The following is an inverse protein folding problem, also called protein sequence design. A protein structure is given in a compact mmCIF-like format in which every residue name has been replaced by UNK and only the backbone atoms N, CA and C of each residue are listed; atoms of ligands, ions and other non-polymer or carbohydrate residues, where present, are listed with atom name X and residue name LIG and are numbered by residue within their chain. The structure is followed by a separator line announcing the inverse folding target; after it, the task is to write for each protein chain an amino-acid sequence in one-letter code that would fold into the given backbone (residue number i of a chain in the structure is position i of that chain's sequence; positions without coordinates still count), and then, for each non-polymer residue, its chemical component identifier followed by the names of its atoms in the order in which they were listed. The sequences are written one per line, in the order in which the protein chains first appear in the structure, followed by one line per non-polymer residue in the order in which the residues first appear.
data_IF_463005712349
#
_entry.id   IF_463005712349
#
_cell.length_a   1.000
_cell.length_b   1.000
_cell.length_c   1.000
_cell.angle_alpha   90.00
_cell.angle_beta   90.00
_cell.angle_gamma   90.00
#
_symmetry.space_group_name_H-M   'P 1'
#
loop_
_entity.id
_entity.type
_entity.pdbx_description
1 polymer ?
#
# COMPACT_ATOMS: atom_id res chain seq x y z
N UNK A 1 13.62 7.69 -19.15
CA UNK A 1 13.81 5.69 -18.97
C UNK A 1 13.20 5.24 -17.71
N UNK A 2 13.28 6.21 -16.55
CA UNK A 2 12.83 5.77 -15.12
C UNK A 2 10.79 5.75 -15.38
N UNK A 3 10.31 6.33 -15.43
CA UNK A 3 8.60 6.24 -16.29
C UNK A 3 8.28 5.16 -16.98
N UNK A 4 9.26 5.09 -17.95
CA UNK A 4 8.85 3.37 -18.41
C UNK A 4 9.16 2.30 -17.96
N UNK A 5 10.19 2.26 -17.12
CA UNK A 5 10.19 1.37 -16.21
C UNK A 5 9.16 1.23 -14.92
N UNK A 6 8.65 2.19 -14.54
CA UNK A 6 7.63 2.31 -13.65
C UNK A 6 5.92 1.48 -14.46
N UNK A 7 5.56 2.04 -15.66
CA UNK A 7 4.56 1.51 -16.74
C UNK A 7 4.64 0.24 -16.51
N UNK A 8 5.75 -0.72 -16.97
CA UNK A 8 6.08 -2.07 -17.10
C UNK A 8 5.93 -2.40 -15.49
N UNK A 9 6.45 -2.16 -14.52
CA UNK A 9 5.77 -2.50 -13.23
C UNK A 9 4.28 -2.12 -12.93
N UNK A 10 3.69 -1.44 -13.59
CA UNK A 10 2.28 -1.18 -13.12
C UNK A 10 1.17 -2.25 -14.00
N UNK A 11 1.45 -2.81 -15.07
CA UNK A 11 0.91 -3.74 -15.84
C UNK A 11 1.44 -4.92 -15.18
N UNK A 12 2.56 -5.47 -14.73
CA UNK A 12 2.93 -6.56 -14.56
C UNK A 12 2.07 -6.91 -13.38
N UNK A 13 2.20 -5.58 -12.29
CA UNK A 13 1.43 -6.19 -11.36
C UNK A 13 -0.33 -5.97 -11.24
N UNK A 14 -1.16 -5.21 -12.20
CA UNK A 14 -2.01 -5.45 -12.60
C UNK A 14 -2.20 -6.64 -13.41
N UNK A 15 -1.82 -7.49 -14.12
CA UNK A 15 -2.00 -8.78 -14.59
C UNK A 15 -1.43 -9.91 -13.51
N UNK A 16 -0.39 -9.76 -12.54
CA UNK A 16 -0.47 -10.99 -11.59
C UNK A 16 -1.37 -10.83 -10.41
N UNK A 17 -1.78 -9.18 -9.71
CA UNK A 17 -3.23 -9.49 -9.52
C UNK A 17 -4.51 -9.79 -10.04
N UNK A 18 -4.55 -10.10 -11.57
CA UNK A 18 -5.88 -10.79 -11.97
C UNK A 18 -5.28 -12.56 -12.45
N UNK A 19 -3.77 -12.70 -12.07
CA UNK A 19 -3.54 -14.44 -12.45
C UNK A 19 -3.68 -14.91 -10.88
N UNK A 20 -3.37 -14.02 -10.13
CA UNK A 20 -3.85 -14.98 -8.73
C UNK A 20 -5.20 -15.29 -8.38
N UNK A 21 -5.99 -14.42 -8.86
CA UNK A 21 -7.19 -14.77 -9.17
C UNK A 21 -7.41 -16.01 -9.21
N UNK A 22 -7.02 -17.23 -9.44
CA UNK A 22 -7.41 -18.58 -10.39
C UNK A 22 -7.11 -19.84 -9.56
N UNK A 23 -6.37 -19.08 -8.35
CA UNK A 23 -5.22 -20.33 -7.78
C UNK A 23 -5.31 -19.91 -6.24
N UNK A 24 -5.98 -20.53 -5.28
CA UNK A 24 -5.84 -21.06 -3.97
C UNK A 24 -7.39 -21.13 -3.51
N UNK A 25 -7.52 -22.56 -2.74
CA UNK A 25 -8.67 -22.62 -2.17
C UNK A 25 -8.67 -22.08 -0.61
N UNK A 26 -7.93 -20.77 -0.67
CA UNK A 26 -8.17 -20.44 0.73
C UNK A 26 -9.24 -19.38 1.05
N UNK A 27 -9.86 -19.09 0.07
CA UNK A 27 -10.93 -18.35 -0.19
C UNK A 27 -11.80 -18.55 0.84
N UNK A 28 -12.31 -19.41 1.19
CA UNK A 28 -13.83 -19.80 2.32
C UNK A 28 -13.48 -18.93 3.74
N UNK A 29 -12.05 -19.14 4.36
CA UNK A 29 -12.03 -18.59 5.51
C UNK A 29 -11.73 -17.22 6.05
N UNK A 30 -11.01 -16.40 4.90
CA UNK A 30 -11.59 -14.90 4.72
C UNK A 30 -12.62 -14.19 4.39
N UNK A 31 -13.27 -14.60 3.40
CA UNK A 31 -14.71 -14.35 3.16
C UNK A 31 -15.25 -14.60 4.26
N UNK A 32 -15.41 -15.24 5.50
CA UNK A 32 -16.13 -15.40 6.41
C UNK A 32 -15.85 -14.26 7.52
N UNK A 33 -14.70 -14.11 7.63
CA UNK A 33 -13.80 -12.77 8.57
C UNK A 33 -14.70 -12.02 8.31
N UNK A 34 -14.11 -10.89 6.75
CA UNK A 34 -14.62 -9.88 6.39
C UNK A 34 -16.36 -9.65 6.22
N UNK A 35 -16.95 -10.90 6.43
CA UNK A 35 -18.52 -10.85 6.22
C UNK A 35 -19.28 -10.68 7.55
N UNK A 36 -18.15 -10.98 8.49
CA UNK A 36 -19.12 -10.96 9.89
C UNK A 36 -18.88 -9.57 10.38
N UNK A 37 -18.16 -8.42 9.83
CA UNK A 37 -17.67 -7.24 10.22
C UNK A 37 -18.73 -5.99 9.58
N UNK A 38 -19.44 -6.47 8.09
CA UNK A 38 -20.18 -5.93 7.53
C UNK A 38 -21.69 -5.79 8.41
N UNK A 39 -21.91 -6.49 9.05
CA UNK A 39 -23.28 -7.06 9.63
C UNK A 39 -23.69 -6.00 11.03
N UNK A 40 -22.64 -4.98 11.00
CA UNK A 40 -22.60 -4.61 12.13
C UNK A 40 -22.70 -2.79 12.38
N UNK A 41 -22.79 -2.64 10.83
CA UNK A 41 -22.66 -1.09 10.52
C UNK A 41 -23.65 -0.98 9.45
N UNK A 42 -25.30 -0.58 9.35
CA UNK A 42 -26.07 -0.12 8.82
C UNK A 42 -26.36 1.09 9.41
N UNK A 43 -26.22 2.06 8.39
CA UNK A 43 -27.54 2.87 8.00
C UNK A 43 -27.52 3.32 6.65
N UNK A 44 -29.00 3.70 5.23
CA UNK A 44 -28.97 4.60 5.03
C UNK A 44 -28.44 4.38 2.74
N UNK A 45 -29.62 4.07 2.47
CA UNK A 45 -29.55 4.17 1.46
C UNK A 45 -28.98 5.92 0.36
N UNK A 46 -27.71 5.42 -0.25
CA UNK A 46 -27.84 6.89 -1.04
C UNK A 46 -28.08 7.21 -2.45
N UNK A 47 -28.32 7.76 -2.79
CA UNK A 47 -29.01 8.28 -4.71
C UNK A 47 -27.41 7.99 -5.03
N UNK A 48 -27.80 7.59 -6.41
CA UNK A 48 -27.17 7.57 -8.10
C UNK A 48 -26.53 9.37 -7.95
N UNK A 49 -25.79 9.45 -8.86
CA UNK A 49 -25.11 10.96 -9.58
C UNK A 49 -24.75 10.58 -10.57
N UNK A 50 -25.24 11.10 -11.89
CA UNK A 50 -25.06 11.04 -13.61
C UNK A 50 -23.19 11.83 -14.01
N UNK A 51 -22.33 11.26 -14.40
CA UNK A 51 -21.91 11.42 -15.89
C UNK A 51 -21.37 12.84 -15.67
N UNK A 52 -20.20 13.25 -15.91
CA UNK A 52 -19.91 14.06 -17.33
C UNK A 52 -18.43 13.44 -17.85
N UNK A 53 -18.27 12.65 -19.39
CA UNK A 53 -17.22 12.61 -20.11
C UNK A 53 -16.92 13.24 -21.14
N UNK A 54 -15.41 13.88 -21.19
CA UNK A 54 -15.36 14.94 -21.98
C UNK A 54 -13.89 14.71 -22.49
N UNK A 55 -13.73 14.36 -23.76
CA UNK A 55 -12.49 13.61 -24.36
C UNK A 55 -11.83 15.02 -25.30
N UNK A 56 -10.76 15.74 -25.33
CA UNK A 56 -9.99 16.27 -26.44
C UNK A 56 -8.95 15.88 -26.60
N UNK A 57 -8.75 15.29 -27.90
CA UNK A 57 -7.39 14.97 -28.92
C UNK A 57 -6.85 15.92 -29.48
N UNK A 58 -5.27 15.99 -29.43
CA UNK A 58 -4.71 17.08 -30.55
C UNK A 58 -3.26 16.20 -31.01
N UNK A 59 -3.64 15.72 -31.96
CA UNK A 59 -2.10 15.66 -32.99
C UNK A 59 -1.48 16.65 -33.34
N UNK A 60 0.48 16.55 -33.11
CA UNK A 60 1.04 17.40 -33.65
C UNK A 60 2.51 16.85 -33.66
N UNK A 61 2.51 16.25 -35.23
CA UNK A 61 3.56 15.73 -35.84
C UNK A 61 4.84 17.04 -35.89
N UNK A 62 6.38 17.46 -35.56
CA UNK A 62 6.83 17.71 -36.89
C UNK A 62 8.24 17.14 -35.92
N UNK A 63 9.51 16.94 -36.73
CA UNK A 63 10.64 16.85 -37.09
C UNK A 63 11.65 16.96 -35.66
N UNK A 64 12.76 15.87 -35.76
CA UNK A 64 14.06 15.26 -36.13
C UNK A 64 15.71 16.22 -36.40
N UNK A 65 16.18 15.31 -35.44
CA UNK A 65 17.54 15.32 -35.47
C UNK A 65 18.36 14.43 -34.68
N UNK A 66 18.77 12.80 -34.75
CA UNK A 66 20.05 12.94 -35.87
C UNK A 66 21.34 13.09 -35.31
N UNK A 67 21.93 12.16 -34.24
CA UNK A 67 23.59 11.93 -34.00
C UNK A 67 23.11 10.56 -34.40
N UNK A 68 24.21 9.86 -35.60
CA UNK A 68 24.91 9.18 -35.30
C UNK A 68 26.23 8.55 -34.61
N UNK A 69 26.61 7.39 -34.39
CA UNK A 69 27.94 7.03 -33.91
C UNK A 69 27.94 5.90 -34.67
N UNK A 70 28.98 5.33 -35.79
CA UNK A 70 29.27 4.18 -36.14
C UNK A 70 30.13 3.16 -35.47
N UNK A 71 29.85 1.79 -36.02
CA UNK A 71 31.59 1.37 -36.25
C UNK A 71 31.47 0.31 -34.89
N UNK A 72 31.61 -1.45 -35.06
CA UNK A 72 31.73 -2.28 -35.85
C UNK A 72 31.79 -3.78 -35.69
N UNK A 73 31.37 -4.12 -36.64
CA UNK A 73 31.11 -6.03 -36.04
C UNK A 73 32.90 -6.73 -36.51
N UNK A 74 33.09 -7.38 -35.57
CA UNK A 74 33.75 -8.57 -35.66
C UNK A 74 33.76 -9.87 -35.25
N UNK A 75 33.10 -10.61 -36.26
CA UNK A 75 32.51 -12.50 -36.22
C UNK A 75 34.32 -12.67 -36.42
N UNK A 76 34.01 -14.13 -35.72
CA UNK A 76 35.19 -14.74 -35.62
C UNK A 76 34.67 -16.09 -35.11
N UNK A 77 34.73 -17.55 -35.78
CA UNK A 77 34.11 -18.37 -35.46
C UNK A 77 35.46 -19.41 -35.08
N UNK A 78 35.07 -20.42 -34.06
CA UNK A 78 35.42 -21.76 -34.17
C UNK A 78 35.85 -22.58 -33.70
N UNK A 79 35.00 -24.04 -33.21
CA UNK A 79 34.66 -25.25 -32.99
C UNK A 79 36.14 -25.28 -31.70
N UNK A 80 35.68 -26.48 -30.56
CA UNK A 80 35.64 -27.54 -30.83
C UNK A 80 35.92 -27.97 -28.82
N UNK A 81 34.89 -28.93 -28.18
CA UNK A 81 35.46 -29.80 -27.25
C UNK A 81 34.11 -30.45 -26.68
N UNK A 82 33.89 -31.59 -26.09
CA UNK A 82 32.93 -32.03 -25.51
C UNK A 82 33.75 -32.38 -23.98
N UNK A 83 33.21 -31.81 -22.81
CA UNK A 83 33.41 -32.76 -21.55
C UNK A 83 32.16 -31.75 -20.44
N UNK A 84 31.55 -32.56 -19.21
CA UNK A 84 30.00 -31.99 -18.82
C UNK A 84 29.78 -31.18 -18.01
N UNK A 85 29.14 -30.21 -18.16
CA UNK A 85 29.02 -29.02 -17.61
C UNK A 85 28.50 -29.20 -16.03
N UNK A 86 28.92 -29.68 -15.37
CA UNK A 86 29.18 -28.89 -13.94
C UNK A 86 28.60 -28.03 -13.69
N UNK A 87 26.70 -27.43 -13.47
CA UNK A 87 25.78 -26.21 -13.06
C UNK A 87 26.85 -25.72 -12.08
N UNK A 88 27.48 -24.60 -12.88
CA UNK A 88 28.09 -23.72 -11.84
C UNK A 88 27.23 -22.44 -11.72
N UNK A 89 26.19 -22.78 -10.48
CA UNK A 89 25.39 -21.57 -10.04
C UNK A 89 26.38 -20.29 -10.09
N UNK A 90 25.27 -19.35 -10.76
CA UNK A 90 26.23 -18.27 -11.75
C UNK A 90 26.48 -17.04 -10.87
N UNK A 91 27.37 -16.24 -11.20
CA UNK A 91 28.26 -15.38 -9.96
C UNK A 91 27.11 -14.62 -9.85
N UNK A 92 26.22 -14.35 -10.71
CA UNK A 92 24.67 -13.21 -10.67
C UNK A 92 23.89 -13.91 -9.76
N UNK A 93 23.61 -15.35 -9.55
CA UNK A 93 22.91 -15.56 -8.58
C UNK A 93 23.45 -15.91 -7.05
N UNK A 94 24.82 -15.97 -6.70
CA UNK A 94 25.68 -15.87 -5.76
C UNK A 94 25.56 -14.20 -5.19
N UNK A 95 25.65 -13.15 -6.30
CA UNK A 95 25.62 -11.70 -5.84
C UNK A 95 23.66 -11.28 -5.77
N UNK A 96 23.16 -12.23 -6.36
CA UNK A 96 21.43 -11.81 -6.14
C UNK A 96 21.22 -12.20 -4.47
N UNK A 97 21.93 -13.44 -4.11
CA UNK A 97 21.61 -14.41 -2.62
C UNK A 97 22.39 -13.39 -1.35
N UNK A 98 23.63 -12.66 -1.69
CA UNK A 98 24.60 -11.96 -1.44
C UNK A 98 23.69 -10.79 -0.74
N UNK A 99 23.16 -10.16 -1.90
CA UNK A 99 21.75 -9.07 -1.78
C UNK A 99 20.41 -9.09 -0.93
N UNK A 100 20.12 -10.65 -0.73
CA UNK A 100 19.07 -10.82 0.61
C UNK A 100 18.11 -11.09 -0.90
N UNK A 101 18.14 -11.12 -2.15
CA UNK A 101 16.93 -11.42 -2.74
C UNK A 101 16.29 -12.70 -3.53
N UNK A 102 17.19 -13.50 -3.08
CA UNK A 102 16.74 -14.72 -3.21
C UNK A 102 16.69 -16.08 -1.77
N UNK A 103 16.76 -15.68 -1.18
CA UNK A 103 16.92 -16.27 0.19
C UNK A 103 15.48 -16.77 1.28
N UNK A 104 15.36 -17.92 1.82
CA UNK A 104 13.92 -18.28 2.22
C UNK A 104 13.21 -17.13 3.46
N UNK A 105 12.61 -16.81 3.14
CA UNK A 105 11.69 -16.02 4.39
C UNK A 105 11.86 -16.25 6.31
N UNK A 106 12.15 -15.54 6.77
CA UNK A 106 12.34 -15.55 8.28
C UNK A 106 11.01 -16.45 8.91
N UNK A 107 9.85 -16.62 8.37
CA UNK A 107 9.05 -17.08 8.99
C UNK A 107 7.92 -17.59 7.71
N UNK A 108 7.29 -19.05 7.87
CA UNK A 108 6.03 -19.59 6.93
C UNK A 108 5.72 -18.27 6.13
N UNK A 109 5.40 -18.51 4.79
CA UNK A 109 4.37 -17.74 3.86
C UNK A 109 2.78 -17.73 5.02
N UNK A 110 2.63 -19.22 5.37
CA UNK A 110 1.42 -18.44 6.16
C UNK A 110 1.17 -17.93 7.38
N UNK A 111 2.13 -17.85 8.30
CA UNK A 111 2.25 -17.10 9.51
C UNK A 111 2.19 -15.69 8.89
N UNK A 112 2.75 -15.38 7.89
CA UNK A 112 3.05 -14.06 6.93
C UNK A 112 2.24 -13.47 6.62
N UNK A 113 0.82 -14.16 5.87
CA UNK A 113 -0.39 -13.76 5.60
C UNK A 113 -1.38 -13.61 6.74
N UNK A 114 -1.10 -14.13 8.09
CA UNK A 114 -2.15 -14.40 8.85
C UNK A 114 -1.61 -12.98 9.35
N UNK A 115 -0.40 -12.55 9.94
CA UNK A 115 -0.10 -11.76 10.46
C UNK A 115 -0.29 -9.71 9.48
N UNK A 116 -0.38 -10.42 8.09
CA UNK A 116 -0.62 -9.37 6.94
C UNK A 116 -2.31 -9.02 6.84
N UNK A 117 -2.82 -10.05 7.30
CA UNK A 117 -4.25 -10.19 7.33
C UNK A 117 -4.99 -9.27 8.64
N UNK A 118 -4.32 -9.46 9.98
CA UNK A 118 -4.19 -8.62 10.88
C UNK A 118 -4.24 -7.11 11.20
N UNK A 119 -3.22 -7.34 10.62
CA UNK A 119 -2.48 -5.61 10.25
C UNK A 119 -3.61 -4.96 9.34
N UNK A 120 -3.95 -5.32 8.59
CA UNK A 120 -4.63 -4.75 7.46
C UNK A 120 -6.31 -4.19 8.45
N UNK A 121 -6.48 -5.65 8.92
CA UNK A 121 -7.57 -5.34 9.91
C UNK A 121 -7.47 -4.08 10.70
N UNK A 122 -6.30 -3.75 11.59
CA UNK A 122 -6.17 -3.05 12.36
C UNK A 122 -6.17 -1.82 11.63
N UNK A 123 -5.90 -1.72 10.16
CA UNK A 123 -5.73 -0.66 9.71
C UNK A 123 -7.76 -0.10 9.16
N UNK A 124 -8.49 -0.75 9.15
CA UNK A 124 -9.32 -0.81 8.93
C UNK A 124 -10.91 -0.92 10.02
N UNK A 125 -10.19 -1.58 11.04
CA UNK A 125 -11.48 -2.09 12.34
C UNK A 125 -10.81 -1.03 13.15
N UNK A 126 -9.52 -0.78 13.54
CA UNK A 126 -9.13 -0.18 15.07
C UNK A 126 -8.78 1.45 14.61
N UNK A 127 -9.44 2.30 13.49
CA UNK A 127 -9.01 3.68 13.03
C UNK A 127 -10.35 4.16 13.14
N UNK A 128 -10.75 5.37 14.18
CA UNK A 128 -11.75 6.29 13.98
C UNK A 128 -11.80 6.77 12.87
N UNK A 129 -12.79 5.96 12.10
CA UNK A 129 -13.39 7.08 10.66
C UNK A 129 -14.16 8.35 10.65
N UNK A 130 -14.89 8.03 11.95
CA UNK A 130 -15.81 9.32 11.88
C UNK A 130 -15.60 10.29 12.20
N UNK A 131 -14.00 10.69 13.35
CA UNK A 131 -13.21 11.83 13.43
C UNK A 131 -12.52 11.98 12.16
N UNK A 132 -12.23 10.85 11.35
CA UNK A 132 -11.54 11.35 9.77
C UNK A 132 -12.17 12.34 9.35
N UNK A 133 -13.85 11.83 9.08
CA UNK A 133 -14.76 12.24 7.92
C UNK A 133 -15.34 13.74 8.37
N UNK A 134 -15.22 13.47 10.13
CA UNK A 134 -15.96 15.12 10.47
C UNK A 134 -15.11 16.20 10.50
N UNK A 135 -13.83 15.71 10.89
CA UNK A 135 -12.56 16.60 10.85
C UNK A 135 -12.02 17.30 9.54
N UNK A 136 -12.06 16.40 8.58
CA UNK A 136 -11.85 16.12 7.17
C UNK A 136 -12.87 16.95 5.75
N UNK A 137 -14.06 16.55 6.54
CA UNK A 137 -15.29 17.31 5.61
C UNK A 137 -15.31 16.22 4.14
N UNK A 138 -14.91 14.72 4.80
CA UNK A 138 -15.09 13.82 3.81
C UNK A 138 -16.18 13.43 3.83
N UNK A 139 -17.07 13.07 2.08
CA UNK A 139 -18.01 12.51 2.68
C UNK A 139 -18.07 11.34 2.46
N UNK A 140 -19.49 11.11 3.05
CA UNK A 140 -19.67 9.46 3.52
C UNK A 140 -19.75 8.34 2.20
N UNK A 141 -18.55 8.22 1.49
CA UNK A 141 -18.50 7.24 0.29
C UNK A 141 -17.16 6.16 0.46
N UNK A 142 -17.69 4.92 -0.58
CA UNK A 142 -16.65 4.10 -0.78
C UNK A 142 -15.14 4.72 -1.09
N UNK A 143 -15.11 5.78 -1.24
CA UNK A 143 -13.78 6.26 -1.77
C UNK A 143 -13.38 6.78 -0.50
N UNK A 144 -13.87 7.59 0.14
CA UNK A 144 -13.82 8.50 1.38
C UNK A 144 -13.39 7.59 2.69
N UNK A 145 -13.73 6.19 2.85
CA UNK A 145 -13.15 4.76 3.42
C UNK A 145 -12.00 4.15 2.82
N UNK A 146 -11.82 4.31 1.84
CA UNK A 146 -11.04 3.98 0.97
C UNK A 146 -9.28 4.92 1.06
N UNK A 147 -9.81 6.37 1.25
CA UNK A 147 -8.47 7.43 1.40
C UNK A 147 -8.30 7.17 2.67
N UNK A 148 -8.43 7.13 3.87
CA UNK A 148 -8.47 6.67 4.85
C UNK A 148 -7.96 5.69 5.56
N UNK A 149 -8.21 4.43 4.70
CA UNK A 149 -7.64 3.33 4.71
C UNK A 149 -6.24 3.02 3.99
N UNK A 150 -6.20 3.57 2.73
CA UNK A 150 -4.83 3.95 2.47
C UNK A 150 -3.93 4.93 3.10
N UNK A 151 -4.17 5.20 3.64
CA UNK A 151 -3.53 6.30 4.52
C UNK A 151 -2.57 5.44 5.65
N UNK A 152 -3.45 4.37 6.06
CA UNK A 152 -3.28 3.79 7.25
C UNK A 152 -2.47 2.78 6.82
N UNK A 153 -2.72 1.81 5.12
CA UNK A 153 -2.00 0.51 5.01
C UNK A 153 -0.38 1.86 4.46
N UNK A 154 -0.49 2.42 4.02
CA UNK A 154 0.76 3.29 3.69
C UNK A 154 1.91 3.35 4.60
N UNK A 155 1.25 3.90 6.06
CA UNK A 155 2.59 3.55 7.19
C UNK A 155 2.53 2.27 7.38
N UNK A 156 2.02 1.33 7.93
CA UNK A 156 2.38 0.07 7.72
C UNK A 156 3.22 -0.29 6.77
N UNK A 157 2.93 -0.10 5.39
CA UNK A 157 3.85 -0.50 4.08
C UNK A 157 5.48 -0.37 4.84
N UNK A 158 5.19 1.28 5.22
CA UNK A 158 7.20 1.91 5.26
C UNK A 158 7.09 1.49 6.71
N UNK A 159 6.44 0.79 7.65
CA UNK A 159 7.26 0.34 8.79
C UNK A 159 7.73 -1.14 8.22
N UNK A 160 6.86 -2.26 7.39
CA UNK A 160 7.25 -3.24 7.05
C UNK A 160 8.59 -3.44 6.16
N UNK A 161 8.49 -2.15 5.24
CA UNK A 161 9.32 -2.22 3.97
C UNK A 161 10.92 -2.51 4.70
N UNK A 162 11.13 -1.92 6.56
CA UNK A 162 12.26 -2.30 7.21
C UNK A 162 13.02 -3.52 7.30
N UNK A 163 12.10 -4.10 7.00
CA UNK A 163 11.74 -6.28 8.15
C UNK A 163 12.01 -6.58 6.28
N UNK A 164 13.14 -6.34 5.96
CA UNK A 164 14.17 -6.80 4.64
C UNK A 164 12.92 -7.70 3.90
N UNK A 165 12.82 -8.62 2.94
CA UNK A 165 12.27 -9.70 2.27
C UNK A 165 11.21 -10.27 3.11
N UNK A 166 10.93 -10.45 4.54
CA UNK A 166 9.95 -10.90 5.05
C UNK A 166 8.53 -10.07 5.27
N UNK A 167 9.05 -8.26 5.35
CA UNK A 167 8.53 -7.64 5.18
C UNK A 167 7.53 -6.80 4.00
N UNK A 168 8.27 -7.40 3.22
CA UNK A 168 8.49 -7.16 1.48
C UNK A 168 7.11 -7.93 1.25
N UNK A 169 7.15 -9.24 1.75
CA UNK A 169 6.47 -10.02 1.18
C UNK A 169 5.35 -10.06 2.20
N UNK A 170 5.16 -9.19 3.52
CA UNK A 170 4.03 -9.00 4.14
C UNK A 170 3.26 -7.97 3.55
N UNK A 171 4.10 -6.86 3.30
CA UNK A 171 3.59 -5.63 1.95
C UNK A 171 2.82 -6.07 1.47
N UNK A 172 2.82 -7.31 0.16
CA UNK A 172 2.19 -7.72 -0.68
C UNK A 172 1.22 -7.93 -0.25
N UNK A 173 0.60 -8.85 0.48
CA UNK A 173 -0.49 -9.28 1.23
C UNK A 173 -0.98 -8.16 1.83
N UNK A 174 -0.96 -7.39 2.83
CA UNK A 174 -1.09 -5.93 2.86
C UNK A 174 -2.48 -5.90 1.53
N UNK A 175 -1.64 -5.51 0.65
CA UNK A 175 -2.33 -4.17 -0.63
C UNK A 175 -3.16 -5.95 -0.86
N UNK A 176 -2.76 -7.03 -1.06
CA UNK A 176 -4.07 -7.94 -1.51
C UNK A 176 -5.55 -7.75 -0.74
N UNK A 177 -5.03 -7.72 0.49
CA UNK A 177 -6.33 -8.05 1.44
C UNK A 177 -6.96 -6.74 1.41
N UNK A 178 -6.34 -5.57 1.19
CA UNK A 178 -7.17 -4.00 0.94
C UNK A 178 -7.71 -4.06 -0.56
N UNK A 179 -7.40 -4.71 -1.51
CA UNK A 179 -8.07 -4.83 -2.66
C UNK A 179 -8.97 -5.50 -2.45
N UNK A 180 -9.37 -6.38 -2.06
CA UNK A 180 -10.32 -7.95 -1.94
C UNK A 180 -11.42 -7.20 -1.08
N UNK A 181 -11.20 -5.81 -0.27
CA UNK A 181 -12.10 -5.52 1.07
C UNK A 181 -12.65 -4.69 0.16
N UNK A 182 -12.28 -4.03 -0.90
CA UNK A 182 -12.83 -2.51 -1.31
C UNK A 182 -13.44 -3.54 -2.84
N UNK A 183 -13.20 -4.69 -3.08
CA UNK A 183 -13.97 -5.40 -4.33
C UNK A 183 -15.40 -5.92 -3.17
N UNK A 184 -15.05 -6.33 -1.94
CA UNK A 184 -16.17 -6.93 -1.27
C UNK A 184 -17.47 -5.51 -0.88
N UNK A 185 -16.78 -4.45 -0.53
CA UNK A 185 -17.54 -3.44 0.22
C UNK A 185 -18.43 -2.89 -1.23
N UNK A 186 -17.84 -2.91 -2.27
CA UNK A 186 -18.54 -2.18 -3.16
C UNK A 186 -19.15 -3.08 -3.95
N UNK A 187 -19.52 -4.50 -3.91
CA UNK A 187 -20.75 -5.73 -4.15
C UNK A 187 -21.87 -5.40 -2.89
N UNK A 188 -21.08 -5.18 -1.96
CA UNK A 188 -22.24 -5.01 -0.74
C UNK A 188 -22.64 -3.81 -0.30
N UNK A 189 -22.30 -2.91 -1.22
CA UNK A 189 -22.97 -1.52 -1.79
C UNK A 189 -24.03 -1.68 -2.76
N UNK A 190 -23.90 -2.65 -3.06
CA UNK A 190 -24.42 -2.58 -4.74
C UNK A 190 -24.16 -1.63 -5.82
N UNK A 191 -23.08 -1.61 -6.27
CA UNK A 191 -22.17 -1.05 -7.19
C UNK A 191 -22.27 -1.54 -8.04
N UNK A 192 -22.61 -1.21 -9.16
CA UNK A 192 -22.72 -2.07 -10.83
C UNK A 192 -21.27 -2.85 -10.67
N UNK A 193 -21.04 -3.66 -11.18
CA UNK A 193 -19.75 -4.78 -11.37
C UNK A 193 -18.57 -4.01 -12.48
N UNK A 194 -19.27 -3.39 -13.57
CA UNK A 194 -18.63 -2.36 -14.25
C UNK A 194 -18.01 -1.34 -14.13
N UNK A 195 -19.24 -0.60 -13.52
CA UNK A 195 -18.48 0.59 -12.23
C UNK A 195 -17.39 0.89 -11.66
N UNK A 196 -17.60 -0.36 -10.86
CA UNK A 196 -17.42 -0.81 -9.51
C UNK A 196 -15.72 -0.88 -10.08
N UNK A 197 -15.31 -1.81 -11.50
CA UNK A 197 -13.85 -2.06 -12.20
C UNK A 197 -13.32 -0.84 -12.49
N UNK A 198 -14.26 0.02 -13.00
CA UNK A 198 -13.84 1.15 -13.34
C UNK A 198 -12.94 1.93 -12.82
N UNK A 199 -13.93 2.36 -11.58
CA UNK A 199 -13.62 2.75 -9.92
C UNK A 199 -12.00 2.54 -9.44
N UNK A 200 -12.35 1.11 -9.23
CA UNK A 200 -11.36 0.46 -9.10
C UNK A 200 -9.90 0.62 -9.55
N UNK A 201 -10.05 0.66 -10.94
CA UNK A 201 -8.37 1.18 -11.92
C UNK A 201 -8.30 2.45 -11.56
N UNK A 202 -9.15 3.54 -11.11
CA UNK A 202 -8.76 4.94 -10.78
C UNK A 202 -8.17 5.12 -9.65
N UNK A 203 -8.62 4.03 -8.92
CA UNK A 203 -8.55 3.72 -7.10
C UNK A 203 -6.88 3.23 -7.26
N UNK A 204 -6.06 2.28 -8.45
CA UNK A 204 -5.31 2.17 -8.27
C UNK A 204 -4.48 3.35 -8.74
N UNK A 205 -4.21 3.92 -9.23
CA UNK A 205 -3.70 5.00 -10.25
C UNK A 205 -3.33 5.67 -9.04
N UNK A 206 -4.24 6.35 -8.25
CA UNK A 206 -4.26 7.30 -7.12
C UNK A 206 -3.62 6.82 -5.84
N UNK A 207 -4.06 5.20 -5.25
CA UNK A 207 -2.77 4.20 -4.61
C UNK A 207 -1.35 4.64 -4.96
N UNK A 208 -0.72 4.31 -5.54
CA UNK A 208 0.31 4.99 -6.33
C UNK A 208 1.05 6.02 -6.39
N UNK A 209 0.37 6.77 -6.69
CA UNK A 209 0.38 8.07 -6.43
C UNK A 209 0.44 9.01 -5.45
N UNK A 210 -0.25 8.54 -4.24
CA UNK A 210 -0.67 8.89 -3.06
C UNK A 210 0.99 8.47 -2.12
N UNK A 211 1.19 6.92 -2.48
CA UNK A 211 2.06 5.98 -1.71
C UNK A 211 3.53 6.88 -2.03
N UNK A 212 3.83 7.52 -3.22
CA UNK A 212 5.30 8.21 -3.26
C UNK A 212 4.82 9.93 -3.11
N UNK A 213 3.60 10.13 -2.81
CA UNK A 213 4.07 11.30 -2.59
C UNK A 213 3.68 11.32 -0.62
N UNK A 214 3.65 10.48 -0.33
CA UNK A 214 3.42 10.58 1.23
C UNK A 214 4.86 9.51 1.67
N UNK A 215 5.77 9.40 0.63
CA UNK A 215 7.11 8.68 0.53
C UNK A 215 7.92 10.12 0.54
N UNK A 216 7.87 10.83 -0.60
CA UNK A 216 8.56 12.13 -0.68
C UNK A 216 8.35 13.20 0.79
N UNK A 217 6.87 13.32 0.98
CA UNK A 217 6.71 14.04 2.10
C UNK A 217 6.99 13.76 3.74
N UNK A 218 7.57 12.71 3.70
CA UNK A 218 8.02 12.08 5.00
C UNK A 218 9.24 12.01 5.52
N UNK A 219 10.13 12.12 4.26
CA UNK A 219 11.29 12.11 4.05
C UNK A 219 11.65 13.55 4.00
N UNK A 220 11.11 14.70 3.29
CA UNK A 220 10.83 16.28 3.49
C UNK A 220 10.64 16.96 4.43
N UNK A 221 9.81 18.30 4.46
CA UNK A 221 9.17 18.87 5.32
C UNK A 221 7.79 18.61 5.31
N UNK A 222 7.16 19.05 6.41
CA UNK A 222 5.92 19.28 6.58
C UNK A 222 5.26 19.92 5.14
N UNK A 223 5.49 20.77 4.59
CA UNK A 223 4.84 21.64 3.37
C UNK A 223 4.76 20.68 2.47
N UNK A 224 5.88 19.85 2.14
CA UNK A 224 5.87 18.93 1.25
C UNK A 224 4.78 17.37 2.03
N UNK A 225 4.47 16.93 3.05
CA UNK A 225 3.47 16.29 3.76
C UNK A 225 2.49 16.78 3.69
N UNK A 226 1.71 18.71 3.92
CA UNK A 226 0.94 18.87 3.60
C UNK A 226 0.33 18.88 2.38
N UNK A 227 1.11 19.03 1.38
CA UNK A 227 0.67 19.13 0.14
C UNK A 227 0.65 17.15 -0.58
N UNK A 228 1.28 16.69 0.30
CA UNK A 228 1.17 15.30 -0.51
C UNK A 228 -0.44 14.93 -0.12
N UNK A 229 -0.66 15.50 1.76
CA UNK A 229 -2.02 15.59 2.24
C UNK A 229 -3.31 15.88 1.20
N UNK A 230 -3.12 17.12 1.02
CA UNK A 230 -3.92 17.51 0.28
C UNK A 230 -4.18 17.35 -1.06
N UNK A 231 -3.15 16.81 -2.00
CA UNK A 231 -3.57 16.07 -3.08
C UNK A 231 -4.57 15.10 -3.05
N UNK A 232 -4.28 14.25 -2.26
CA UNK A 232 -4.48 12.77 -2.27
C UNK A 232 -5.79 12.93 -1.26
N UNK A 233 -5.85 12.98 0.01
CA UNK A 233 -6.95 12.73 0.92
C UNK A 233 -7.95 13.90 0.24
N UNK A 234 -7.94 15.40 0.27
CA UNK A 234 -9.06 16.10 -0.01
C UNK A 234 -9.26 16.48 -1.54
N UNK A 235 -8.45 15.61 -2.09
CA UNK A 235 -8.43 15.91 -3.62
C UNK A 235 -7.99 17.62 -4.02
N UNK A 236 -7.87 18.23 -3.57
CA UNK A 236 -7.04 19.74 -3.93
C UNK A 236 -8.39 20.56 -3.37
N UNK A 237 -8.76 20.07 -2.64
CA UNK A 237 -10.21 21.13 -1.89
C UNK A 237 -9.95 20.78 -0.64
N UNK A 238 -9.19 21.50 0.18
CA UNK A 238 -9.38 22.15 1.08
C UNK A 238 -8.74 23.48 1.52
N UNK A 239 -9.82 24.37 2.00
CA UNK A 239 -9.65 25.93 2.28
C UNK A 239 -8.69 26.28 3.49
N UNK A 240 -9.25 25.43 4.60
CA UNK A 240 -8.58 25.75 5.57
C UNK A 240 -7.34 24.96 6.27
N UNK A 241 -6.07 25.38 6.38
CA UNK A 241 -4.86 24.77 6.39
C UNK A 241 -4.85 23.85 7.23
N UNK A 242 -5.52 24.22 8.56
CA UNK A 242 -6.02 23.68 10.16
C UNK A 242 -6.00 22.17 9.79
N UNK A 243 -7.24 22.07 8.83
CA UNK A 243 -7.05 20.68 8.89
C UNK A 243 -5.93 19.97 8.23
N UNK A 244 -5.00 20.47 7.20
CA UNK A 244 -4.14 19.89 6.56
C UNK A 244 -2.63 19.90 7.83
N UNK A 245 -2.69 20.75 8.95
CA UNK A 245 -1.70 20.75 10.00
C UNK A 245 -2.27 19.67 10.73
N UNK A 246 -3.30 19.62 11.21
CA UNK A 246 -3.70 18.56 11.94
C UNK A 246 -3.66 17.08 11.31
N UNK A 247 -3.99 16.97 9.99
CA UNK A 247 -3.31 15.44 9.55
C UNK A 247 -1.68 15.60 9.68
N UNK A 248 -0.87 16.34 8.94
CA UNK A 248 0.40 16.32 9.17
C UNK A 248 1.20 15.63 10.67
N UNK A 249 0.52 16.86 11.34
CA UNK A 249 1.16 16.34 12.99
C UNK A 249 0.81 14.66 13.14
N UNK A 250 -0.80 14.46 12.78
CA UNK A 250 -1.04 12.63 12.42
C UNK A 250 -0.50 11.97 12.06
N UNK A 251 -0.23 11.98 10.57
CA UNK A 251 1.21 11.29 9.74
C UNK A 251 2.29 11.01 10.74
N UNK A 252 2.92 12.20 11.25
CA UNK A 252 4.19 12.30 12.17
C UNK A 252 4.36 11.21 13.00
N UNK A 253 2.98 12.08 13.97
CA UNK A 253 2.98 10.96 15.60
C UNK A 253 2.76 9.35 15.27
N UNK A 254 1.98 8.65 13.72
CA UNK A 254 1.83 7.46 13.73
C UNK A 254 3.32 6.92 13.20
N UNK A 255 4.20 7.48 12.49
CA UNK A 255 4.83 7.03 11.76
C UNK A 255 5.93 7.11 12.82
N UNK A 256 6.35 8.19 14.01
CA UNK A 256 6.84 7.79 15.19
C UNK A 256 6.36 6.56 16.18
N UNK A 257 5.12 6.52 16.36
CA UNK A 257 4.30 5.25 17.20
C UNK A 257 4.76 3.84 16.26
N UNK A 258 4.86 3.80 15.32
CA UNK A 258 4.79 2.38 14.26
C UNK A 258 6.45 1.84 14.49
N UNK A 259 7.08 3.42 14.32
CA UNK A 259 8.95 2.22 13.66
C UNK A 259 9.25 2.07 15.80
N UNK A 260 8.11 2.95 16.66
CA UNK A 260 9.15 2.33 17.46
C UNK A 260 8.69 0.95 18.42
N UNK A 261 7.00 0.25 17.14
CA UNK A 261 6.98 -1.22 17.52
C UNK A 261 8.09 -1.75 17.05
N UNK A 262 8.52 -3.70 17.87
CA UNK A 262 9.39 -4.62 17.17
C UNK A 262 9.07 -5.26 15.67
N UNK A 263 9.44 -4.95 15.01
CA UNK A 263 9.54 -5.22 13.75
C UNK A 263 9.81 -6.83 13.92
N UNK A 264 9.87 -7.52 14.68
CA UNK A 264 9.77 -8.86 14.70
C UNK A 264 8.15 -9.51 15.74
N UNK A 265 7.66 -8.78 16.32
CA UNK A 265 6.66 -9.08 16.82
C UNK A 265 5.55 -8.71 15.40
N UNK A 266 5.47 -7.67 15.11
CA UNK A 266 4.84 -6.90 13.73
C UNK A 266 4.60 -8.20 12.68
N UNK A 267 6.14 -8.83 12.05
CA UNK A 267 5.64 -9.76 11.29
C UNK A 267 5.52 -11.36 12.40
N UNK A 268 5.31 -11.33 13.13
CA UNK A 268 4.67 -12.83 13.91
C UNK A 268 3.05 -12.57 14.11
N UNK A 269 2.45 -11.26 14.79
CA UNK A 269 1.51 -10.64 15.21
C UNK A 269 0.75 -10.23 14.64
N UNK A 270 0.95 -8.99 13.98
CA UNK A 270 0.22 -8.08 12.85
C UNK A 270 -0.04 -7.47 13.66
N UNK A 271 -0.21 -7.19 14.79
CA UNK A 271 -0.68 -5.96 15.34
C UNK A 271 -0.48 -4.55 15.41
N UNK A 272 -1.22 -3.87 15.33
CA UNK A 272 -1.15 -2.42 15.39
C UNK A 272 -2.16 -1.46 15.77
N UNK A 273 -1.25 -0.79 16.46
CA UNK A 273 -2.23 0.61 17.56
C UNK A 273 -2.55 1.93 17.07
N UNK A 274 -3.20 2.29 16.87
CA UNK A 274 -3.55 3.59 16.20
C UNK A 274 -3.54 4.48 17.28
N UNK A 275 -2.67 6.10 17.53
CA UNK A 275 -3.05 7.26 17.99
C UNK A 275 -4.42 7.83 17.52
N UNK A 276 -5.15 8.47 18.45
CA UNK A 276 -6.08 9.04 18.12
C UNK A 276 -5.97 10.34 17.35
N UNK A 277 -6.83 10.95 16.32
CA UNK A 277 -6.69 12.13 15.23
C UNK A 277 -6.15 13.53 16.21
N UNK A 278 -7.36 13.45 17.22
CA UNK A 278 -7.48 14.78 18.16
C UNK A 278 -6.42 14.17 19.64
N UNK A 279 -5.22 14.60 20.00
CA UNK A 279 -5.08 14.46 21.28
C UNK A 279 -5.93 15.43 22.26
N UNK A 280 -6.25 14.77 22.98
CA UNK A 280 -6.98 15.66 24.07
C UNK A 280 -5.87 15.50 25.81
N UNK A 281 -4.83 15.06 25.48
CA UNK A 281 -4.53 15.29 26.57
C UNK A 281 -2.07 14.68 25.74
N UNK A 282 -1.47 16.17 25.63
CA UNK A 282 -0.40 16.11 24.96
C UNK A 282 0.84 15.21 25.73
N UNK A 283 0.41 15.01 27.10
CA UNK A 283 1.37 13.89 28.00
C UNK A 283 1.48 12.56 27.44
N UNK A 284 0.49 12.09 26.39
CA UNK A 284 0.36 10.94 25.60
C UNK A 284 1.61 10.51 24.73
N UNK A 285 2.40 11.65 24.41
CA UNK A 285 3.78 11.79 23.40
C UNK A 285 4.74 10.81 24.59
N UNK A 286 4.80 10.99 25.77
CA UNK A 286 6.00 11.22 26.18
C UNK A 286 6.59 9.67 26.85
N UNK A 287 5.46 8.73 26.73
CA UNK A 287 5.47 7.67 27.89
C UNK A 287 5.07 6.01 27.09
N UNK A 288 6.55 5.88 26.92
CA UNK A 288 6.69 4.01 26.49
C UNK A 288 5.41 3.45 27.35
N UNK A 289 4.83 2.50 27.23
CA UNK A 289 4.05 1.46 28.54
C UNK A 289 4.93 0.64 29.00
N UNK A 290 5.88 0.99 29.99
CA UNK A 290 6.91 0.68 30.71
C UNK A 290 5.57 -1.08 31.17
N UNK A 291 6.23 -1.80 31.02
CA UNK A 291 5.53 -3.46 30.80
C UNK A 291 4.83 -3.49 32.79
N UNK A 292 3.97 -3.22 32.81
CA UNK A 292 3.33 -3.70 33.99
C UNK A 292 3.86 -5.14 34.77
N UNK A 293 4.56 -5.02 35.06
CA UNK A 293 4.97 -6.38 35.91
C UNK A 293 4.20 -6.55 37.22
N UNK A 294 3.19 -7.43 37.10
CA UNK A 294 2.43 -7.33 38.09
C UNK A 294 3.39 -7.97 39.52
N UNK A 295 4.07 -7.35 40.36
CA UNK A 295 4.42 -7.96 41.29
C UNK A 295 3.81 -8.30 42.40
N UNK A 296 2.76 -9.66 41.93
CA UNK A 296 2.15 -10.24 42.48
C UNK A 296 2.38 -11.56 42.50
N UNK A 297 3.83 -12.01 43.10
CA UNK A 297 3.99 -13.45 42.88
C UNK A 297 5.22 -13.71 44.20
N UNK A 298 4.75 -13.70 45.41
CA UNK A 298 5.92 -14.62 45.83
C UNK A 298 7.23 -15.48 45.73
#
# INVERSE_FOLDING_TARGET
SLFQSCQTGVTQWIAACSGLLQTTTVQGQCRQMLYSTFQRHKPGQFPLSESCGGLIQANGALTQQSISFSSTHKHLSAKDSMQPSEEKVGTFTRIIEALGFTGPLKYSRWKIKVAALRMYTCCVEKTDYEEFFNRCQMPDTLNSWFLVAQLHVWMCLVRMKQEGRTGKYMCRYIVHCMWEDVEQRGKVMGINSVVLKQDMRSMVENFYAALFGYDEGILSDDHVLAAALWRNLFNKNCEDPRHLELLVEYVRKQVQHLDALSGEDLLLTGEVSWRPLVESNARSILKPLSPVYNDEGL
#
